data_IF_010449730349
#
_entry.id   IF_010449730349
#
_cell.length_a   1.000
_cell.length_b   1.000
_cell.length_c   1.000
_cell.angle_alpha   90.00
_cell.angle_beta   90.00
_cell.angle_gamma   90.00
#
_symmetry.space_group_name_H-M   'P 1'
#
loop_
_entity.id
_entity.type
_entity.pdbx_description
1 polymer ?
#
# COMPACT_ATOMS: atom_id res chain seq x y z
N UNK A 1 -21.13 -1.85 -16.86
CA UNK A 1 -20.32 -1.00 -16.40
C UNK A 1 -18.84 -1.51 -16.13
N UNK A 2 -17.69 -0.95 -17.01
CA UNK A 2 -16.54 -1.92 -17.14
C UNK A 2 -15.67 -1.30 -15.58
N UNK A 3 -15.70 -2.38 -14.88
CA UNK A 3 -14.72 -2.36 -13.61
C UNK A 3 -13.48 -1.19 -13.41
N UNK A 4 -13.72 -0.26 -13.44
CA UNK A 4 -12.05 0.50 -14.04
C UNK A 4 -10.75 0.59 -13.10
N UNK A 5 -11.34 -0.31 -11.88
CA UNK A 5 -10.39 -0.90 -11.03
C UNK A 5 -10.81 -2.25 -10.18
N UNK A 6 -9.82 -3.04 -10.10
CA UNK A 6 -9.57 -4.16 -9.42
C UNK A 6 -9.57 -3.83 -7.96
N UNK A 7 -9.31 -3.26 -7.40
CA UNK A 7 -9.13 -3.15 -6.13
C UNK A 7 -7.42 -4.11 -5.84
N UNK A 8 -7.03 -4.17 -6.41
CA UNK A 8 -5.69 -4.47 -6.27
C UNK A 8 -4.29 -3.75 -5.71
N UNK A 9 -4.31 -2.67 -6.23
CA UNK A 9 -3.80 -1.38 -6.00
C UNK A 9 -4.13 -0.14 -5.24
N UNK A 10 -4.76 -0.90 -4.29
CA UNK A 10 -6.01 0.00 -3.31
C UNK A 10 -4.85 0.74 -1.96
N UNK A 11 -4.32 1.78 -1.60
CA UNK A 11 -4.21 2.09 -0.60
C UNK A 11 -4.77 3.26 0.42
N UNK A 12 -5.29 3.24 1.36
CA UNK A 12 -6.11 4.00 2.32
C UNK A 12 -5.74 5.10 2.44
N UNK A 13 -6.09 6.97 1.66
CA UNK A 13 -5.46 7.91 2.46
C UNK A 13 -6.75 8.27 3.26
N UNK A 14 -6.26 9.07 4.30
CA UNK A 14 -6.72 8.65 5.55
C UNK A 14 -8.41 8.46 5.59
N UNK A 15 -9.26 8.66 6.43
CA UNK A 15 -10.59 8.35 6.62
C UNK A 15 -11.56 8.05 5.18
N UNK A 16 -11.08 8.67 4.55
CA UNK A 16 -12.71 9.15 3.19
C UNK A 16 -12.25 8.45 2.00
N UNK A 17 -10.67 8.46 2.03
CA UNK A 17 -10.42 8.71 0.27
C UNK A 17 -8.97 7.27 -0.02
N UNK A 18 -9.42 7.19 -1.16
CA UNK A 18 -8.17 5.71 -1.34
C UNK A 18 -7.37 6.51 -2.44
N UNK A 19 -5.90 6.06 -2.54
CA UNK A 19 -5.25 5.88 -3.66
C UNK A 19 -5.21 4.82 -4.57
N UNK A 20 -5.90 4.57 -5.29
CA UNK A 20 -5.77 3.69 -6.91
C UNK A 20 -4.68 3.60 -7.79
N UNK A 21 -3.75 2.71 -7.36
CA UNK A 21 -2.43 2.19 -8.91
C UNK A 21 -2.79 1.49 -9.62
N UNK A 22 -3.92 1.18 -10.16
CA UNK A 22 -4.39 0.76 -11.13
C UNK A 22 -3.76 1.16 -12.48
N UNK A 23 -3.66 2.25 -12.58
CA UNK A 23 -3.90 3.02 -13.65
C UNK A 23 -2.13 3.29 -13.87
N UNK A 24 -0.96 2.38 -14.90
CA UNK A 24 0.46 2.09 -14.91
C UNK A 24 0.77 3.69 -15.55
N UNK A 25 0.17 4.69 -16.28
CA UNK A 25 0.47 5.96 -16.68
C UNK A 25 0.54 7.04 -15.43
N UNK A 26 -0.73 6.80 -14.32
CA UNK A 26 -0.52 8.11 -13.60
C UNK A 26 -0.20 7.53 -12.11
N UNK A 27 0.38 6.09 -12.13
CA UNK A 27 1.03 6.08 -10.94
C UNK A 27 2.64 5.55 -10.95
N UNK A 28 3.17 5.52 -9.68
CA UNK A 28 4.43 5.37 -9.44
C UNK A 28 4.82 4.09 -9.44
N UNK A 29 5.84 3.77 -9.28
CA UNK A 29 6.81 2.31 -9.04
C UNK A 29 6.10 1.64 -7.85
N UNK A 30 5.74 2.45 -7.05
CA UNK A 30 5.62 1.97 -5.55
C UNK A 30 4.06 0.81 -5.84
N UNK A 31 3.21 1.17 -6.60
CA UNK A 31 2.29 0.04 -7.04
C UNK A 31 2.84 -1.61 -6.91
N UNK A 32 4.51 -1.68 -7.13
CA UNK A 32 4.87 -3.44 -7.13
C UNK A 32 5.52 -3.38 -6.00
N UNK A 33 5.57 -2.72 -5.17
CA UNK A 33 5.61 -3.17 -3.47
C UNK A 33 4.69 -4.19 -3.63
N UNK A 34 5.40 -5.79 -2.53
CA UNK A 34 4.41 -6.81 -2.64
C UNK A 34 4.30 -7.00 -0.75
N UNK A 35 3.27 -7.85 -0.48
CA UNK A 35 2.97 -8.01 0.69
C UNK A 35 3.49 -9.16 0.94
N UNK A 36 3.95 -8.63 2.55
CA UNK A 36 4.48 -9.83 3.70
C UNK A 36 4.52 -9.36 4.70
N UNK A 37 3.71 -10.09 5.82
CA UNK A 37 3.93 -10.16 6.93
C UNK A 37 4.98 -10.21 7.22
N UNK A 38 5.36 -11.20 7.21
CA UNK A 38 6.82 -12.01 8.07
C UNK A 38 8.01 -11.14 7.39
N UNK A 39 8.45 -10.75 6.21
CA UNK A 39 9.40 -10.00 5.58
C UNK A 39 9.42 -8.72 5.31
N UNK A 40 8.37 -8.08 6.12
CA UNK A 40 8.05 -7.03 5.45
C UNK A 40 9.22 -5.85 6.04
N UNK A 41 9.54 -4.64 5.53
CA UNK A 41 11.11 -3.95 6.19
C UNK A 41 10.70 -2.51 5.85
N UNK A 42 9.59 -2.48 5.39
CA UNK A 42 8.86 -1.06 5.07
C UNK A 42 7.53 -0.76 5.95
N UNK A 43 6.98 0.08 5.81
CA UNK A 43 5.87 0.63 6.62
C UNK A 43 5.17 1.74 5.79
N UNK A 44 4.10 1.73 5.39
CA UNK A 44 3.38 3.08 4.79
C UNK A 44 2.41 3.86 6.06
N UNK A 45 2.60 5.31 5.48
CA UNK A 45 2.38 6.33 6.60
C UNK A 45 1.16 7.51 5.80
N UNK A 46 0.17 7.83 5.91
CA UNK A 46 0.03 8.82 5.73
C UNK A 46 0.57 10.36 6.12
N UNK A 47 0.64 11.20 5.34
CA UNK A 47 1.65 12.49 5.10
C UNK A 47 0.66 13.48 4.52
N UNK A 48 -0.05 14.17 5.60
CA UNK A 48 -0.47 15.75 5.21
C UNK A 48 0.78 16.81 5.29
N UNK A 49 1.41 17.29 3.79
CA UNK A 49 1.74 18.19 4.24
C UNK A 49 1.16 19.63 3.86
N UNK A 50 0.22 20.34 4.44
CA UNK A 50 -0.23 21.68 4.74
C UNK A 50 0.67 22.55 4.06
N UNK A 51 -0.25 23.63 3.13
CA UNK A 51 -0.02 24.48 2.02
C UNK A 51 1.29 25.42 3.01
N UNK A 52 2.24 25.54 1.69
CA UNK A 52 3.46 26.44 2.03
C UNK A 52 3.27 27.84 1.11
N UNK A 53 3.96 28.78 1.32
CA UNK A 53 4.63 30.07 0.30
C UNK A 53 4.72 29.45 -1.35
N UNK A 54 5.36 28.32 -1.18
CA UNK A 54 5.55 27.83 -2.33
C UNK A 54 4.45 26.94 -2.83
N UNK A 55 4.13 26.27 -2.51
CA UNK A 55 2.54 25.44 -2.51
C UNK A 55 1.54 25.55 -1.91
N UNK A 56 0.33 26.02 -2.11
CA UNK A 56 -1.10 26.86 -2.56
C UNK A 56 -1.81 25.19 -1.74
N UNK A 57 -1.57 24.26 -2.03
CA UNK A 57 -2.23 23.05 -1.93
C UNK A 57 -1.93 22.33 -0.76
N UNK A 58 -2.77 21.59 0.14
CA UNK A 58 -2.62 20.48 0.62
C UNK A 58 -2.32 19.36 -0.03
N UNK A 59 -1.25 18.39 0.21
CA UNK A 59 -0.95 17.44 -0.37
C UNK A 59 -1.28 16.53 0.87
N UNK A 60 -1.70 15.45 0.49
CA UNK A 60 -2.29 14.08 0.94
C UNK A 60 -1.84 13.34 0.10
N UNK A 61 -0.93 12.10 0.83
CA UNK A 61 0.05 11.55 0.38
C UNK A 61 0.39 10.57 1.23
N UNK A 62 0.91 9.10 0.53
CA UNK A 62 1.03 7.96 1.58
C UNK A 62 2.91 7.76 1.07
N UNK A 63 3.54 7.61 2.10
CA UNK A 63 4.80 7.12 2.15
C UNK A 63 5.47 6.03 2.46
N UNK A 64 6.21 5.47 2.15
CA UNK A 64 6.77 4.13 2.22
C UNK A 64 8.18 4.54 3.47
N UNK A 65 8.34 3.83 4.31
CA UNK A 65 9.40 4.07 5.35
C UNK A 65 10.21 3.08 5.87
N UNK A 66 11.16 2.84 5.27
CA UNK A 66 12.17 1.76 6.37
C UNK A 66 11.78 1.71 7.54
N UNK A 67 11.83 0.35 8.09
CA UNK A 67 11.59 -0.11 9.54
C UNK A 67 12.51 -0.73 10.01
N UNK A 68 13.66 -0.99 9.06
CA UNK A 68 15.66 -1.09 9.31
C UNK A 68 16.17 -1.50 8.49
N UNK A 69 17.41 -1.28 8.47
CA UNK A 69 18.27 -0.91 7.26
C UNK A 69 18.31 -2.01 6.36
N UNK A 70 17.91 -2.36 4.60
CA UNK A 70 17.49 -2.56 3.70
C UNK A 70 18.80 -2.55 3.24
N UNK A 71 19.35 -4.47 2.39
CA UNK A 71 20.88 -4.35 1.57
C UNK A 71 19.97 -3.57 0.20
N UNK A 72 20.85 -3.77 -0.68
CA UNK A 72 20.81 -3.41 -2.02
C UNK A 72 20.91 -4.71 -3.17
N UNK A 73 19.17 -4.72 -3.31
CA UNK A 73 18.86 -5.84 -4.18
C UNK A 73 18.04 -6.49 -3.49
N UNK A 74 17.79 -6.47 -1.78
CA UNK A 74 16.68 -6.81 -1.25
C UNK A 74 15.24 -5.93 -1.46
N UNK A 75 14.13 -7.00 -1.98
CA UNK A 75 13.16 -6.42 -1.98
C UNK A 75 12.19 -6.04 -1.05
N UNK A 76 11.75 -4.80 -1.78
CA UNK A 76 10.69 -3.86 -0.58
C UNK A 76 9.43 -4.54 -0.39
N UNK A 77 8.99 -5.08 1.07
CA UNK A 77 8.14 -5.42 1.20
C UNK A 77 6.80 -4.93 2.25
N UNK A 78 5.80 -4.85 2.57
CA UNK A 78 4.65 -4.04 3.57
C UNK A 78 3.26 -4.86 3.87
N UNK A 79 3.17 -4.82 5.05
CA UNK A 79 1.89 -5.34 5.95
C UNK A 79 0.39 -4.69 4.75
N UNK A 80 0.03 -5.68 4.09
CA UNK A 80 -1.25 -5.07 2.98
C UNK A 80 -2.55 -4.60 4.15
N UNK A 81 -2.06 -5.27 5.43
CA UNK A 81 -3.24 -5.43 6.12
C UNK A 81 -4.59 -6.37 5.96
N UNK A 82 -5.39 -6.92 7.08
CA UNK A 82 -6.48 -7.25 7.18
C UNK A 82 -8.00 -7.34 6.20
N UNK A 83 -8.10 -5.79 6.08
CA UNK A 83 -9.12 -5.60 4.74
C UNK A 83 -8.79 -5.85 3.32
N UNK A 84 -7.45 -5.84 3.34
CA UNK A 84 -7.34 -5.90 1.84
C UNK A 84 -7.50 -7.49 0.97
N UNK A 85 -7.14 -8.70 2.67
CA UNK A 85 -7.19 -10.21 2.41
C UNK A 85 -8.38 -10.64 2.58
N UNK A 86 -9.06 -10.29 3.52
CA UNK A 86 -10.03 -10.50 3.88
C UNK A 86 -11.38 -10.22 2.78
N UNK A 87 -11.42 -9.43 2.05
CA UNK A 87 -11.96 -8.96 0.34
C UNK A 87 -11.98 -10.18 -0.57
N UNK A 88 -11.04 -10.71 -0.30
CA UNK A 88 -9.96 -11.91 -1.26
C UNK A 88 -10.22 -13.05 -1.28
N UNK A 89 -10.03 -13.80 0.26
CA UNK A 89 -9.76 -14.97 0.56
C UNK A 89 -10.52 -15.06 1.65
N UNK A 90 -11.21 -16.47 2.40
CA UNK A 90 -12.11 -16.31 3.68
C UNK A 90 -10.96 -16.18 4.80
N UNK A 91 -11.36 -15.29 5.73
CA UNK A 91 -10.81 -15.23 6.87
C UNK A 91 -10.18 -16.70 7.70
N UNK A 92 -10.91 -17.38 7.15
CA UNK A 92 -10.45 -18.82 8.27
C UNK A 92 -10.13 -19.83 7.43
N UNK A 93 -9.96 -19.77 5.85
CA UNK A 93 -9.61 -20.45 4.75
C UNK A 93 -7.68 -20.78 4.78
N UNK A 94 -7.37 -22.06 4.48
CA UNK A 94 -6.26 -22.32 5.04
C UNK A 94 -4.81 -21.24 3.96
N UNK A 95 -5.65 -21.42 2.82
CA UNK A 95 -4.48 -19.75 2.42
C UNK A 95 -4.74 -18.42 2.79
N UNK A 96 -5.20 -18.03 3.85
CA UNK A 96 -4.84 -17.05 4.57
C UNK A 96 -4.07 -17.40 5.16
N UNK A 97 -3.73 -18.17 6.39
CA UNK A 97 -2.92 -18.52 6.88
C UNK A 97 -1.60 -18.74 6.13
N UNK A 98 -1.35 -19.23 5.07
CA UNK A 98 -0.89 -19.41 4.10
C UNK A 98 0.36 -17.61 3.99
N UNK A 99 -0.56 -17.01 3.79
CA UNK A 99 -0.65 -15.36 3.34
C UNK A 99 0.07 -14.89 4.43
N UNK A 100 -0.24 -14.78 5.69
CA UNK A 100 0.24 -14.15 6.79
C UNK A 100 1.56 -14.39 7.78
N UNK A 101 1.83 -15.85 6.98
CA UNK A 101 2.62 -16.59 8.08
C UNK A 101 4.06 -17.07 7.17
N UNK A 102 3.65 -17.59 5.42
CA UNK A 102 4.74 -18.05 5.03
C UNK A 102 5.49 -17.37 4.44
#
# INVERSE_FOLDING_TARGET
>A
MERRTSGAYIMTLGDSWVLDGEDETRSAWTRFVNHSRRKANCASYFLVVSPTEESRYTLNSVYLEATRDISAGEELLIDYGPEYWDSRVGKWAPTRFAIDYL
#
